data_IF_365931450562
#
_entry.id   IF_365931450562
#
_cell.length_a   1.000
_cell.length_b   1.000
_cell.length_c   1.000
_cell.angle_alpha   90.00
_cell.angle_beta   90.00
_cell.angle_gamma   90.00
#
_symmetry.space_group_name_H-M   'P 1'
#
loop_
_entity.id
_entity.type
_entity.pdbx_description
1 polymer ?
#
# COMPACT_ATOMS: atom_id res chain seq x y z
N UNK A 1 36.99 -46.03 28.24
CA UNK A 1 36.45 -45.40 27.68
C UNK A 1 35.99 -44.29 27.67
N UNK A 2 37.17 -43.12 27.06
CA UNK A 2 36.82 -41.70 26.56
C UNK A 2 36.76 -41.69 25.26
N UNK A 3 35.57 -40.84 25.07
CA UNK A 3 34.91 -39.98 23.73
C UNK A 3 35.40 -39.06 23.65
N UNK A 4 35.92 -38.57 22.65
CA UNK A 4 37.10 -37.22 22.30
C UNK A 4 35.80 -36.73 20.95
N UNK A 5 34.98 -35.77 21.48
CA UNK A 5 34.30 -34.57 21.00
C UNK A 5 35.42 -33.82 19.86
N UNK A 6 35.07 -33.85 18.38
CA UNK A 6 35.61 -32.99 17.67
C UNK A 6 35.41 -31.88 17.80
N UNK A 7 36.25 -31.00 17.76
CA UNK A 7 36.91 -29.14 17.45
C UNK A 7 35.45 -29.14 16.53
N UNK A 8 35.02 -28.25 17.14
CA UNK A 8 34.20 -27.31 15.79
C UNK A 8 34.66 -26.02 15.46
N UNK A 9 35.28 -26.36 14.27
CA UNK A 9 36.14 -25.53 13.55
C UNK A 9 34.63 -24.37 13.19
N UNK A 10 34.93 -22.68 13.70
CA UNK A 10 34.31 -21.76 13.44
C UNK A 10 34.84 -21.17 12.77
N UNK A 11 34.02 -21.52 11.03
CA UNK A 11 33.90 -21.06 10.21
C UNK A 11 33.46 -19.21 10.26
N UNK A 12 34.49 -18.61 9.97
CA UNK A 12 34.68 -17.08 9.93
C UNK A 12 33.36 -16.99 8.65
N UNK A 13 32.41 -16.40 9.79
CA UNK A 13 31.48 -16.12 8.02
C UNK A 13 32.20 -14.80 7.21
N UNK A 14 32.66 -14.97 6.04
CA UNK A 14 32.89 -14.08 5.02
C UNK A 14 32.24 -12.70 5.30
N UNK A 15 32.01 -11.79 5.98
CA UNK A 15 31.93 -10.22 5.68
C UNK A 15 31.28 -10.35 4.85
N UNK A 16 29.57 -10.36 3.99
CA UNK A 16 29.15 -10.03 2.81
C UNK A 16 29.22 -8.68 2.48
N UNK A 17 29.86 -8.38 1.88
CA UNK A 17 30.07 -7.19 1.16
C UNK A 17 29.06 -6.32 1.08
N UNK A 18 28.44 -5.17 1.60
CA UNK A 18 27.28 -4.85 1.46
C UNK A 18 27.11 -4.23 0.28
N UNK A 19 25.61 -4.74 -0.20
CA UNK A 19 25.00 -4.56 -1.74
C UNK A 19 25.10 -3.16 -2.00
N UNK A 20 25.54 -2.25 -3.08
CA UNK A 20 25.64 -1.21 -3.51
C UNK A 20 24.28 -0.62 -3.12
N UNK A 21 24.18 0.35 -2.10
CA UNK A 21 22.54 1.43 -2.15
C UNK A 21 21.86 1.67 -3.56
N UNK A 22 21.01 1.17 -4.05
CA UNK A 22 20.45 1.68 -5.46
C UNK A 22 20.56 3.39 -5.21
N UNK A 23 20.72 4.02 -6.08
CA UNK A 23 20.75 5.36 -6.45
C UNK A 23 19.29 5.84 -5.81
N UNK A 24 19.48 7.23 -5.21
CA UNK A 24 18.05 7.72 -4.72
C UNK A 24 16.83 7.75 -5.40
N UNK A 25 17.30 7.74 -6.55
CA UNK A 25 16.21 8.47 -7.83
C UNK A 25 15.56 7.13 -8.06
N UNK A 26 16.43 6.01 -8.32
CA UNK A 26 15.83 4.55 -8.44
C UNK A 26 14.94 3.89 -7.55
N UNK A 27 14.75 4.08 -6.05
CA UNK A 27 13.88 4.21 -5.12
C UNK A 27 12.92 5.18 -5.15
N UNK A 28 13.09 6.14 -5.54
CA UNK A 28 11.66 7.35 -5.62
C UNK A 28 11.19 6.77 -6.64
N UNK A 29 11.17 6.07 -7.79
CA UNK A 29 10.22 5.97 -8.80
C UNK A 29 9.78 4.69 -8.57
N UNK A 30 10.72 3.22 -7.73
CA UNK A 30 10.01 1.98 -7.51
C UNK A 30 8.39 2.51 -6.05
N UNK A 31 8.97 3.23 -5.25
CA UNK A 31 7.79 3.63 -4.20
C UNK A 31 6.51 4.38 -5.08
N UNK A 32 6.88 5.25 -5.62
CA UNK A 32 5.59 6.19 -6.84
C UNK A 32 4.94 4.94 -7.41
N UNK A 33 5.45 4.14 -7.95
CA UNK A 33 4.57 3.11 -8.97
C UNK A 33 3.60 2.10 -7.91
N UNK A 34 4.49 1.85 -6.80
CA UNK A 34 3.62 0.83 -5.82
C UNK A 34 2.51 1.42 -5.55
N UNK A 35 2.65 2.83 -4.74
CA UNK A 35 1.38 3.97 -4.22
C UNK A 35 0.40 4.32 -5.39
N UNK A 36 0.90 4.33 -7.00
CA UNK A 36 0.47 3.75 -8.17
C UNK A 36 -0.69 2.78 -8.32
N UNK A 37 -0.10 1.64 -7.87
CA UNK A 37 -1.09 0.36 -8.00
C UNK A 37 -1.61 -0.01 -6.74
N UNK A 38 -1.84 0.91 -5.62
CA UNK A 38 -2.60 0.67 -4.47
C UNK A 38 -3.97 1.59 -5.37
N UNK A 39 -3.66 2.68 -5.75
CA UNK A 39 -4.67 3.78 -6.10
C UNK A 39 -5.64 2.62 -7.37
N UNK A 40 -4.74 2.33 -8.34
CA UNK A 40 -5.58 1.36 -9.52
C UNK A 40 -6.16 0.02 -8.73
N UNK A 41 -5.86 -0.39 -7.97
CA UNK A 41 -6.67 -1.39 -7.14
C UNK A 41 -7.64 -0.94 -6.01
N UNK A 42 -7.69 0.42 -5.67
CA UNK A 42 -9.02 0.85 -5.13
C UNK A 42 -10.04 1.40 -6.63
N UNK A 43 -9.77 1.92 -7.73
CA UNK A 43 -10.33 1.71 -8.49
C UNK A 43 -11.08 1.14 -9.28
N UNK A 44 -10.14 0.15 -9.21
CA UNK A 44 -10.76 -1.36 -9.47
C UNK A 44 -12.34 -2.02 -8.48
N UNK A 45 -11.41 -2.32 -7.32
CA UNK A 45 -12.98 -2.54 -6.71
C UNK A 45 -14.00 -1.85 -6.23
N UNK A 46 -14.09 -0.24 -6.56
CA UNK A 46 -14.51 0.47 -6.85
C UNK A 46 -15.70 0.03 -8.11
N UNK A 47 -15.27 0.14 -9.05
CA UNK A 47 -15.98 -0.15 -10.30
C UNK A 47 -16.53 -1.43 -9.78
N UNK A 48 -16.13 -2.77 -9.47
CA UNK A 48 -16.64 -3.74 -8.77
C UNK A 48 -17.62 -3.45 -7.87
N UNK A 49 -17.89 -2.61 -6.94
CA UNK A 49 -18.57 -2.61 -6.16
C UNK A 49 -19.85 -1.27 -6.50
N UNK A 50 -20.09 -0.59 -7.83
CA UNK A 50 -20.54 -0.04 -8.59
C UNK A 50 -21.52 -0.79 -9.53
N UNK A 51 -20.79 -2.00 -9.84
CA UNK A 51 -21.74 -3.21 -10.65
C UNK A 51 -22.66 -3.94 -10.18
N UNK A 52 -21.60 -4.75 -8.70
CA UNK A 52 -22.17 -5.47 -7.87
C UNK A 52 -22.45 -5.06 -6.29
N UNK A 53 -23.24 -3.97 -6.36
CA UNK A 53 -23.69 -3.53 -4.87
C UNK A 53 -24.04 -4.45 -3.74
N UNK A 54 -22.92 -5.26 -3.21
CA UNK A 54 -23.10 -5.78 -1.72
C UNK A 54 -22.40 -5.47 -0.83
N UNK A 55 -22.93 -5.74 0.70
CA UNK A 55 -22.52 -5.26 1.75
C UNK A 55 -20.26 -5.68 1.75
N UNK A 56 -20.54 -6.47 0.98
CA UNK A 56 -18.84 -6.81 1.15
C UNK A 56 -18.25 -6.08 -0.10
N UNK A 57 -18.66 -5.90 -1.36
CA UNK A 57 -17.68 -5.53 -2.28
C UNK A 57 -17.49 -4.15 -1.68
N UNK A 58 -18.36 -3.09 -1.21
CA UNK A 58 -18.42 -2.04 -0.46
C UNK A 58 -17.39 -1.47 0.57
N UNK A 59 -17.70 -2.77 1.49
CA UNK A 59 -16.42 -3.02 2.19
C UNK A 59 -14.79 -3.45 1.95
N UNK A 60 -15.16 -3.97 0.62
CA UNK A 60 -13.48 -3.60 0.38
C UNK A 60 -13.00 -2.59 -0.76
N UNK A 61 -14.08 -2.26 -1.16
CA UNK A 61 -13.45 -0.53 -1.98
C UNK A 61 -13.15 0.36 -0.88
N UNK A 62 -14.24 0.41 0.59
CA UNK A 62 -13.28 1.14 1.41
C UNK A 62 -11.99 1.00 1.91
N UNK A 63 -11.96 -0.70 2.60
CA UNK A 63 -10.57 -0.62 2.89
C UNK A 63 -9.23 -0.27 2.09
N UNK A 64 -9.49 -0.51 0.27
CA UNK A 64 -8.72 -0.39 -0.56
C UNK A 64 -8.42 1.26 -0.42
N UNK A 65 -9.40 2.37 -0.53
CA UNK A 65 -9.49 3.94 -0.31
C UNK A 65 -8.88 4.24 1.02
N UNK A 66 -8.85 3.64 2.24
CA UNK A 66 -8.54 3.82 3.96
C UNK A 66 -6.99 3.66 3.40
N UNK A 67 -6.70 2.56 2.87
CA UNK A 67 -5.40 2.36 2.60
C UNK A 67 -4.52 3.00 1.26
N UNK A 68 -4.57 3.34 0.33
CA UNK A 68 -4.41 4.40 -0.57
C UNK A 68 -4.13 5.90 -0.16
N UNK A 69 -5.26 6.37 1.32
CA UNK A 69 -5.35 7.71 1.68
C UNK A 69 -4.37 8.11 2.70
N UNK A 70 -4.28 6.49 3.23
CA UNK A 70 -2.71 6.64 4.15
C UNK A 70 -1.32 6.78 4.07
N UNK A 71 -1.48 5.90 2.26
CA UNK A 71 -0.44 6.09 1.53
C UNK A 71 0.41 7.81 0.45
N UNK A 72 -0.83 8.64 0.61
CA UNK A 72 -0.69 9.71 0.45
C UNK A 72 -0.62 10.91 1.33
N UNK A 73 -0.40 10.67 2.87
CA UNK A 73 -0.29 11.08 3.94
C UNK A 73 1.36 12.08 3.52
N UNK A 74 1.52 13.42 3.62
CA UNK A 74 2.91 13.53 3.72
C UNK A 74 4.15 13.06 4.40
N UNK A 75 4.84 12.53 4.05
CA UNK A 75 6.03 11.45 4.49
C UNK A 75 7.05 12.11 5.08
N UNK A 76 7.26 11.44 6.05
CA UNK A 76 7.52 12.12 7.47
C UNK A 76 9.59 11.48 7.86
N UNK A 77 10.60 12.69 8.10
CA UNK A 77 11.60 12.21 8.29
C UNK A 77 12.28 10.84 8.47
N UNK A 78 12.83 9.94 8.11
CA UNK A 78 13.72 10.14 7.43
C UNK A 78 13.13 9.75 5.48
N UNK A 79 12.17 9.51 5.24
CA UNK A 79 11.40 9.15 4.55
C UNK A 79 10.84 9.86 3.07
N UNK A 80 11.69 11.24 3.53
CA UNK A 80 10.70 12.30 2.56
C UNK A 80 10.51 11.67 0.83
N UNK A 81 11.45 10.80 0.48
CA UNK A 81 11.74 10.31 -1.11
C UNK A 81 10.59 9.29 -1.16
N UNK A 82 10.16 8.87 -0.19
CA UNK A 82 8.84 7.92 -0.24
C UNK A 82 7.38 8.49 -0.48
N UNK A 83 6.86 9.67 -1.37
CA UNK A 83 5.61 9.98 -1.17
C UNK A 83 5.87 10.29 -2.95
N UNK A 84 4.60 10.14 -3.18
CA UNK A 84 4.21 10.81 -4.39
C UNK A 84 4.50 11.98 -4.36
N UNK A 85 4.89 13.01 -5.72
CA UNK A 85 5.01 14.30 -5.48
C UNK A 85 3.76 15.19 -4.76
N UNK A 86 4.24 16.74 -4.19
CA UNK A 86 2.66 16.89 -3.72
C UNK A 86 1.70 17.06 -4.49
N UNK A 87 1.75 17.48 -5.65
CA UNK A 87 0.40 17.99 -6.93
C UNK A 87 -0.21 16.29 -6.88
N UNK A 88 0.21 15.65 -7.29
CA UNK A 88 -0.40 14.18 -7.19
C UNK A 88 -0.75 13.71 -6.26
N UNK A 89 -0.27 13.68 -4.92
CA UNK A 89 -0.68 13.57 -3.89
C UNK A 89 -1.85 14.20 -3.73
N UNK A 90 -2.33 15.77 -3.44
CA UNK A 90 -3.42 16.57 -3.28
C UNK A 90 -4.31 15.83 -4.00
N UNK A 91 -4.36 16.04 -5.47
CA UNK A 91 -5.34 15.26 -6.46
C UNK A 91 -5.59 13.73 -5.84
N UNK A 92 -5.02 12.66 -5.32
CA UNK A 92 -5.54 11.63 -4.91
C UNK A 92 -5.90 11.72 -3.93
N UNK A 93 -5.71 12.51 -2.82
CA UNK A 93 -5.94 13.20 -1.59
C UNK A 93 -7.96 13.71 -1.98
N UNK A 94 -7.96 14.20 -2.73
CA UNK A 94 -9.45 15.16 -2.95
C UNK A 94 -10.43 13.79 -3.74
N UNK A 95 -9.69 12.56 -4.97
CA UNK A 95 -10.61 11.26 -5.19
C UNK A 95 -11.10 10.58 -4.11
N UNK A 96 -10.07 10.35 -3.25
CA UNK A 96 -10.26 9.27 -1.86
C UNK A 96 -11.62 9.83 -0.88
N UNK A 97 -11.75 11.68 -0.67
CA UNK A 97 -12.89 11.70 -0.01
C UNK A 97 -14.13 11.73 -1.63
N UNK A 98 -14.23 12.13 -2.56
CA UNK A 98 -15.23 11.88 -3.54
C UNK A 98 -15.42 10.53 -3.37
N UNK A 99 -14.59 9.67 -3.48
CA UNK A 99 -14.64 7.77 -3.47
C UNK A 99 -15.73 7.60 -2.09
N UNK A 100 -15.11 8.34 -1.02
CA UNK A 100 -16.09 7.81 1.06
C UNK A 100 -17.46 8.28 0.44
N UNK A 101 -17.84 9.02 -0.12
CA UNK A 101 -19.16 9.87 -0.28
C UNK A 101 -20.22 8.68 -1.20
N UNK A 102 -19.41 8.43 -2.85
CA UNK A 102 -20.11 7.28 -3.57
C UNK A 102 -20.11 6.14 -3.01
N UNK A 103 -19.08 5.67 -2.07
CA UNK A 103 -19.78 4.73 -1.36
C UNK A 103 -20.60 4.65 -0.17
N UNK A 104 -20.61 5.62 0.30
CA UNK A 104 -22.10 5.95 1.09
C UNK A 104 -23.10 6.04 0.89
N UNK A 105 -23.20 6.74 -0.50
CA UNK A 105 -24.25 6.79 -1.42
C UNK A 105 -25.21 5.52 -2.09
N UNK A 106 -23.92 4.44 -2.16
CA UNK A 106 -24.11 2.93 -2.36
C UNK A 106 -24.61 2.03 -1.76
N UNK A 107 -24.21 2.35 -0.28
CA UNK A 107 -24.60 1.95 0.89
C UNK A 107 -25.91 2.22 1.16
N UNK A 108 -26.40 3.74 1.08
CA UNK A 108 -27.53 3.98 1.58
C UNK A 108 -28.51 3.14 0.64
N UNK A 109 -28.22 3.00 -0.94
CA UNK A 109 -28.72 2.17 -1.77
C UNK A 109 -28.89 0.60 -1.38
N UNK A 110 -28.25 0.06 -0.64
CA UNK A 110 -28.47 -1.41 -0.37
C UNK A 110 -29.26 -1.31 0.63
N UNK A 111 -29.32 -0.08 1.60
CA UNK A 111 -30.04 -0.66 3.17
C UNK A 111 -31.56 -0.32 2.33
N UNK A 112 -31.95 0.99 1.35
CA UNK A 112 -33.13 0.82 1.12
C UNK A 112 -33.61 -0.48 0.26
N UNK A 113 -32.90 -1.36 -0.19
CA UNK A 113 -33.48 -2.59 -1.10
C UNK A 113 -34.09 -3.74 -0.21
N UNK A 114 -32.97 -3.56 1.14
CA UNK A 114 -33.05 -4.47 2.22
C UNK A 114 -34.04 -4.84 3.08
N UNK A 115 -35.18 -2.91 3.65
CA UNK A 115 -36.23 -2.73 3.96
C UNK A 115 -37.16 -2.86 3.71
#
# INVERSE_FOLDING_TARGET
MQATLPHRQSQKIRSAKPAARPPAATQTSAVAEEIFSFIAVRDLLLAEAEELTTEASLHRVWMANEFAERCLEPARPPYQAQSLPEAEAVYERRRCKTIKVRIAELRARVRRHAA
#
